data_IF_038361942542
#
_entry.id   IF_038361942542
#
_cell.length_a   1.000
_cell.length_b   1.000
_cell.length_c   1.000
_cell.angle_alpha   90.00
_cell.angle_beta   90.00
_cell.angle_gamma   90.00
#
_symmetry.space_group_name_H-M   'P 1'
#
loop_
_entity.id
_entity.type
_entity.pdbx_description
1 polymer ?
#
# COMPACT_ATOMS: atom_id res chain seq x y z
N UNK A 1 28.99 -31.95 -6.71
CA UNK A 1 27.63 -30.93 -6.67
C UNK A 1 27.51 -29.57 -7.17
N UNK A 2 26.43 -29.57 -8.28
CA UNK A 2 26.36 -28.10 -8.67
C UNK A 2 25.73 -27.59 -7.26
N UNK A 3 26.69 -26.23 -7.02
CA UNK A 3 26.27 -24.84 -6.08
C UNK A 3 24.56 -24.60 -6.05
N UNK A 4 23.72 -24.96 -5.16
CA UNK A 4 22.35 -24.89 -5.01
C UNK A 4 21.78 -23.57 -5.86
N UNK A 5 21.69 -23.27 -7.38
CA UNK A 5 21.01 -21.81 -7.40
C UNK A 5 20.12 -20.88 -7.04
N UNK A 6 20.81 -20.04 -6.47
CA UNK A 6 19.58 -19.07 -5.20
C UNK A 6 18.34 -19.13 -6.32
N UNK A 7 17.10 -19.08 -5.73
CA UNK A 7 15.88 -18.19 -6.27
C UNK A 7 16.40 -16.87 -7.80
N UNK A 8 17.16 -16.25 -7.06
CA UNK A 8 17.80 -15.39 -8.24
C UNK A 8 17.77 -15.73 -9.80
N UNK A 9 18.41 -17.03 -9.41
CA UNK A 9 18.85 -17.94 -10.24
C UNK A 9 17.64 -18.49 -11.75
N UNK A 10 16.95 -19.00 -10.80
CA UNK A 10 15.74 -19.78 -11.42
C UNK A 10 14.75 -18.46 -11.96
N UNK A 11 14.74 -17.07 -11.73
CA UNK A 11 14.61 -16.12 -11.87
C UNK A 11 14.56 -15.40 -12.98
N UNK A 12 16.04 -15.55 -12.93
CA UNK A 12 16.76 -15.03 -14.58
C UNK A 12 16.42 -16.19 -15.77
N UNK A 13 16.45 -17.42 -14.89
CA UNK A 13 16.25 -18.30 -16.45
C UNK A 13 14.55 -18.04 -17.09
N UNK A 14 13.83 -18.07 -16.40
CA UNK A 14 12.57 -17.79 -16.30
C UNK A 14 12.41 -16.56 -17.21
N UNK A 15 12.28 -15.28 -16.66
CA UNK A 15 12.41 -14.08 -17.61
C UNK A 15 13.48 -14.39 -18.89
N UNK A 16 14.23 -14.94 -18.98
CA UNK A 16 15.29 -15.52 -20.31
C UNK A 16 14.63 -16.49 -21.46
N UNK A 17 13.87 -17.09 -20.76
CA UNK A 17 13.77 -18.58 -21.52
C UNK A 17 12.58 -17.78 -22.87
N UNK A 18 13.33 -18.24 -24.31
CA UNK A 18 12.24 -17.80 -25.60
C UNK A 18 10.93 -18.15 -25.64
N UNK A 19 10.62 -19.09 -24.65
CA UNK A 19 9.11 -19.93 -25.20
C UNK A 19 8.40 -18.76 -23.65
N UNK A 20 8.55 -17.95 -22.98
CA UNK A 20 8.01 -16.87 -22.18
C UNK A 20 7.98 -15.46 -22.98
N UNK A 21 6.82 -15.16 -23.41
CA UNK A 21 6.52 -13.83 -24.13
C UNK A 21 6.22 -12.90 -23.59
N UNK A 22 5.68 -13.18 -22.37
CA UNK A 22 5.15 -11.89 -21.46
C UNK A 22 5.05 -12.28 -20.05
N UNK A 23 6.34 -11.69 -19.45
CA UNK A 23 6.29 -11.19 -17.88
C UNK A 23 5.03 -10.51 -16.86
N UNK A 24 4.81 -10.91 -15.87
CA UNK A 24 4.37 -10.11 -15.34
C UNK A 24 4.85 -10.64 -13.45
N UNK A 25 4.87 -9.30 -12.72
CA UNK A 25 4.90 -9.40 -11.24
C UNK A 25 4.42 -8.42 -10.67
N UNK A 26 4.36 -8.61 -9.40
CA UNK A 26 4.28 -7.77 -8.44
C UNK A 26 5.22 -7.81 -7.25
N UNK A 27 5.96 -6.83 -7.39
CA UNK A 27 7.00 -6.80 -5.89
C UNK A 27 7.85 -5.27 -5.65
N UNK A 28 8.53 -5.56 -5.12
CA UNK A 28 9.66 -3.94 -5.02
C UNK A 28 10.48 -3.82 -6.53
N UNK A 29 10.92 -2.58 -6.27
CA UNK A 29 11.37 -2.16 -7.51
C UNK A 29 12.51 -2.71 -7.96
N UNK A 30 13.07 -3.75 -7.45
CA UNK A 30 13.85 -4.35 -7.75
C UNK A 30 13.78 -5.45 -8.78
N UNK A 31 12.37 -6.25 -8.69
CA UNK A 31 11.85 -7.16 -9.61
C UNK A 31 11.09 -6.34 -10.48
N UNK A 32 10.48 -5.51 -10.31
CA UNK A 32 9.96 -5.00 -11.55
C UNK A 32 11.43 -4.36 -12.54
N UNK A 33 12.12 -3.60 -12.06
CA UNK A 33 13.36 -3.06 -12.66
C UNK A 33 14.00 -4.28 -13.72
N UNK A 34 14.18 -5.19 -13.25
CA UNK A 34 14.20 -6.58 -13.75
C UNK A 34 13.58 -6.92 -15.07
N UNK A 35 12.03 -7.57 -14.66
CA UNK A 35 11.33 -7.55 -15.67
C UNK A 35 11.68 -6.38 -16.82
N UNK A 36 11.42 -4.76 -17.09
CA UNK A 36 11.37 -3.98 -17.54
C UNK A 36 13.18 -4.47 -18.14
N UNK A 37 14.12 -4.51 -17.98
CA UNK A 37 15.43 -4.73 -18.22
C UNK A 37 15.42 -6.61 -19.05
N UNK A 38 14.36 -6.68 -19.65
CA UNK A 38 14.04 -8.40 -20.32
C UNK A 38 13.82 -8.07 -21.68
N UNK A 39 13.40 -7.17 -21.94
CA UNK A 39 13.36 -6.89 -23.84
C UNK A 39 12.44 -7.30 -23.92
N UNK A 40 11.06 -8.25 -23.10
CA UNK A 40 9.63 -8.47 -23.50
C UNK A 40 8.82 -7.93 -22.67
N UNK A 41 7.82 -7.79 -23.74
CA UNK A 41 6.43 -7.43 -22.52
C UNK A 41 6.26 -7.88 -20.95
N UNK A 42 6.03 -6.32 -20.62
CA UNK A 42 6.72 -6.83 -18.71
C UNK A 42 5.48 -6.05 -18.56
N UNK A 43 4.55 -6.56 -17.53
CA UNK A 43 3.34 -5.85 -16.71
C UNK A 43 4.02 -6.06 -15.35
N UNK A 44 4.14 -5.12 -15.02
CA UNK A 44 4.82 -4.63 -13.26
C UNK A 44 4.42 -3.81 -12.57
N UNK A 45 3.86 -4.56 -11.21
CA UNK A 45 2.92 -4.25 -9.90
C UNK A 45 4.20 -3.57 -9.07
N UNK A 46 4.34 -2.55 -8.87
CA UNK A 46 5.55 -1.80 -7.67
C UNK A 46 5.02 -1.90 -6.08
N UNK A 47 5.62 -0.82 -5.57
CA UNK A 47 5.49 -1.31 -3.98
C UNK A 47 4.38 0.23 -4.12
N UNK A 48 3.49 0.40 -2.69
CA UNK A 48 2.88 1.31 -2.40
C UNK A 48 3.09 1.69 -1.04
N UNK A 49 2.51 3.26 -0.52
CA UNK A 49 2.58 3.33 0.51
C UNK A 49 1.57 4.75 1.07
N UNK A 50 -0.06 4.02 0.65
CA UNK A 50 -1.25 4.63 0.44
C UNK A 50 -1.84 5.22 1.99
N UNK A 51 -1.73 6.53 1.57
CA UNK A 51 -2.25 7.54 2.74
C UNK A 51 -3.98 7.83 2.51
N UNK A 52 -4.42 7.98 3.72
CA UNK A 52 -5.86 8.47 4.33
C UNK A 52 -5.62 9.73 4.95
N UNK A 53 -6.77 10.53 4.10
CA UNK A 53 -6.69 11.72 4.55
C UNK A 53 -8.26 11.67 5.08
N UNK A 54 -8.74 12.25 5.99
CA UNK A 54 -9.66 12.54 6.88
C UNK A 54 -9.58 14.03 7.05
N UNK A 55 -10.87 14.37 6.77
CA UNK A 55 -10.96 16.03 6.76
C UNK A 55 -12.32 16.26 7.76
N UNK A 56 -12.65 17.57 8.05
CA UNK A 56 -13.43 17.64 9.10
C UNK A 56 -15.21 17.56 8.65
N UNK A 57 -15.32 17.47 7.73
CA UNK A 57 -16.98 16.91 7.14
C UNK A 57 -17.01 15.35 6.58
N UNK A 58 -16.24 14.68 7.50
CA UNK A 58 -16.18 13.03 7.14
C UNK A 58 -16.89 12.56 7.88
N UNK A 59 -17.63 11.52 7.85
CA UNK A 59 -18.58 10.45 8.73
C UNK A 59 -17.52 10.01 9.44
N UNK A 60 -16.94 10.56 11.22
CA UNK A 60 -16.24 10.17 11.41
C UNK A 60 -16.22 8.75 12.53
N UNK A 61 -17.61 7.95 12.95
CA UNK A 61 -17.45 6.79 12.84
C UNK A 61 -17.39 5.72 11.80
N UNK A 62 -17.95 6.34 10.75
CA UNK A 62 -17.72 5.60 9.47
C UNK A 62 -16.13 5.36 9.01
N UNK A 63 -15.74 6.51 9.10
CA UNK A 63 -14.15 6.84 8.55
C UNK A 63 -13.08 5.55 9.34
N UNK A 64 -13.78 5.75 10.50
CA UNK A 64 -12.89 5.19 11.58
C UNK A 64 -12.80 3.44 11.18
N UNK A 65 -13.93 3.01 11.50
CA UNK A 65 -15.15 1.57 11.08
C UNK A 65 -13.83 1.40 9.48
N UNK A 66 -14.23 2.45 8.69
CA UNK A 66 -13.44 2.01 7.55
C UNK A 66 -12.14 1.49 7.04
N UNK A 67 -10.94 2.71 7.86
CA UNK A 67 -9.81 2.47 7.78
C UNK A 67 -9.06 1.61 8.25
N UNK A 68 -10.06 0.86 9.45
CA UNK A 68 -9.59 -0.54 10.37
C UNK A 68 -9.71 -1.23 9.58
N UNK A 69 -10.85 -1.49 8.89
CA UNK A 69 -11.30 -3.07 7.76
C UNK A 69 -10.32 -3.00 6.80
N UNK A 70 -9.43 -1.53 6.51
CA UNK A 70 -8.92 -1.55 5.06
C UNK A 70 -7.50 -1.98 5.38
N UNK A 71 -7.34 -1.34 6.61
CA UNK A 71 -5.92 -1.26 7.11
C UNK A 71 -5.77 -3.20 7.52
N UNK A 72 -6.26 -3.00 7.87
CA UNK A 72 -6.45 -5.08 8.67
C UNK A 72 -6.99 -5.93 8.11
N UNK A 73 -7.17 -5.65 6.49
CA UNK A 73 -7.29 -6.50 5.19
C UNK A 73 -5.92 -7.19 5.36
N UNK A 74 -6.08 -8.79 5.30
CA UNK A 74 -5.20 -9.51 5.07
C UNK A 74 -4.02 -9.11 5.78
N UNK A 75 -3.77 -8.78 7.43
CA UNK A 75 -2.76 -8.05 8.62
C UNK A 75 -2.30 -6.86 7.39
N UNK A 76 -2.29 -6.21 6.49
CA UNK A 76 -2.11 -5.17 5.78
C UNK A 76 -1.06 -5.55 4.88
N UNK A 77 -1.40 -6.87 4.48
CA UNK A 77 -0.22 -7.32 3.01
C UNK A 77 -0.36 -6.79 1.96
N UNK A 78 -1.82 -6.58 1.58
CA UNK A 78 -2.13 -5.50 0.36
C UNK A 78 -1.30 -4.48 0.09
N UNK A 79 -0.69 -4.46 -1.05
CA UNK A 79 -0.25 -2.72 -1.06
C UNK A 79 -1.38 -1.75 -1.61
N UNK A 80 -2.82 -2.22 -1.71
CA UNK A 80 -3.47 -0.71 -1.32
C UNK A 80 -3.96 -0.69 -0.07
N UNK A 81 -3.45 -1.16 1.01
CA UNK A 81 -3.87 -1.08 2.39
C UNK A 81 -3.44 0.48 2.56
N UNK A 82 -4.23 1.30 3.78
CA UNK A 82 -3.71 2.37 4.26
C UNK A 82 -2.19 2.11 5.28
N UNK A 83 -1.96 2.96 4.92
CA UNK A 83 -0.24 2.94 5.54
C UNK A 83 -0.09 3.70 6.63
N UNK A 84 -1.04 4.92 6.30
CA UNK A 84 -0.74 6.62 7.13
C UNK A 84 -2.02 6.85 7.16
N UNK A 85 -2.39 7.69 8.36
CA UNK A 85 -3.45 8.40 8.02
C UNK A 85 -3.31 10.09 8.03
N UNK A 86 -3.58 11.05 7.94
CA UNK A 86 -3.67 12.58 7.94
C UNK A 86 -4.87 12.96 8.50
N UNK A 87 -4.73 13.48 10.11
CA UNK A 87 -6.32 13.90 9.97
C UNK A 87 -6.64 15.26 10.38
N UNK A 88 -7.37 15.83 10.30
CA UNK A 88 -7.49 17.27 10.56
C UNK A 88 -7.97 16.94 12.28
N UNK A 89 -6.99 18.00 12.74
CA UNK A 89 -7.15 18.32 14.61
C UNK A 89 -8.42 18.13 15.09
N UNK A 90 -9.08 18.94 14.00
CA UNK A 90 -10.59 19.12 15.44
C UNK A 90 -11.48 17.79 15.12
N UNK A 91 -11.15 16.79 14.60
CA UNK A 91 -11.94 15.58 13.89
C UNK A 91 -10.54 14.30 14.52
N UNK A 92 -9.58 14.47 14.91
CA UNK A 92 -8.74 13.30 15.30
C UNK A 92 -9.38 13.13 16.62
N UNK A 93 -9.46 13.38 17.30
CA UNK A 93 -9.69 12.88 19.07
C UNK A 93 -10.85 12.00 18.89
N UNK A 94 -11.73 12.14 17.82
CA UNK A 94 -13.68 11.55 17.67
C UNK A 94 -12.81 10.17 17.09
N UNK A 95 -11.86 10.61 15.53
CA UNK A 95 -11.60 9.28 14.78
C UNK A 95 -10.88 8.21 15.72
N UNK A 96 -9.85 8.89 16.67
CA UNK A 96 -8.87 7.64 17.27
C UNK A 96 -9.95 6.72 18.29
N UNK A 97 -11.01 7.77 18.77
CA UNK A 97 -11.87 7.18 19.77
C UNK A 97 -12.66 6.06 19.33
N UNK A 98 -13.16 6.03 17.78
CA UNK A 98 -14.22 5.35 17.02
C UNK A 98 -13.07 4.13 16.06
N UNK A 99 -12.01 4.77 16.26
CA UNK A 99 -10.60 3.42 16.02
C UNK A 99 -10.56 2.27 17.30
N UNK A 100 -10.63 2.58 17.97
CA UNK A 100 -10.69 2.04 19.49
C UNK A 100 -11.50 0.77 19.54
N UNK A 101 -12.80 1.17 19.19
CA UNK A 101 -13.89 1.01 19.36
C UNK A 101 -14.32 -0.27 18.33
N UNK A 102 -13.12 -0.10 17.67
CA UNK A 102 -13.80 -0.93 16.08
C UNK A 102 -12.34 -1.90 16.38
N UNK A 103 -11.23 -1.46 17.15
CA UNK A 103 -10.19 -2.91 17.38
C UNK A 103 -8.66 -2.70 16.95
N UNK A 104 -9.02 -0.98 17.36
CA UNK A 104 -7.52 -0.64 17.36
C UNK A 104 -7.05 -0.48 18.95
N UNK A 105 -5.87 -0.52 19.11
CA UNK A 105 -5.07 -0.20 20.01
C UNK A 105 -4.11 0.45 20.15
N UNK A 106 -4.20 1.91 20.80
CA UNK A 106 -3.37 3.12 21.01
C UNK A 106 -2.40 2.43 21.69
N UNK A 107 -0.60 2.69 21.01
CA UNK A 107 0.45 3.00 21.68
C UNK A 107 0.93 4.39 21.84
N UNK A 108 1.85 4.67 22.88
CA UNK A 108 2.27 5.75 23.53
C UNK A 108 3.66 6.04 22.14
N UNK A 109 4.56 6.96 22.63
CA UNK A 109 5.67 7.99 21.80
C UNK A 109 6.81 6.51 22.24
N UNK A 110 6.60 6.41 23.68
CA UNK A 110 7.88 5.11 24.37
C UNK A 110 7.53 3.79 23.18
N UNK A 111 6.02 3.33 23.68
CA UNK A 111 5.78 2.12 22.85
C UNK A 111 6.36 2.35 21.63
N UNK A 112 5.74 3.24 20.46
CA UNK A 112 6.60 3.04 19.07
C UNK A 112 8.02 2.97 19.01
N UNK A 113 9.14 4.00 19.37
CA UNK A 113 10.05 3.54 19.53
C UNK A 113 10.66 2.39 19.80
N UNK A 114 10.48 1.76 20.93
CA UNK A 114 10.26 0.22 20.96
C UNK A 114 9.93 -0.41 20.23
N UNK A 115 8.69 -0.14 19.21
CA UNK A 115 7.74 -0.84 18.72
C UNK A 115 8.63 -0.99 17.16
N UNK A 116 9.19 0.23 16.77
CA UNK A 116 9.92 0.26 15.84
C UNK A 116 11.71 -0.09 15.68
N UNK A 117 12.39 -0.75 16.81
CA UNK A 117 13.72 -1.70 16.64
C UNK A 117 13.15 -3.39 16.37
N UNK A 118 11.52 -3.31 16.66
CA UNK A 118 11.35 -4.46 16.36
C UNK A 118 11.07 -5.02 14.98
N UNK A 119 9.81 -4.28 14.36
CA UNK A 119 9.35 -3.84 13.24
C UNK A 119 10.16 -3.35 12.42
N UNK A 120 11.03 -2.97 12.31
CA UNK A 120 12.76 -2.46 11.28
C UNK A 120 13.53 -3.04 12.14
N UNK A 121 14.35 -2.85 10.99
CA UNK A 121 16.49 -3.50 11.13
C UNK A 121 16.79 -2.40 10.46
N UNK A 122 18.34 -2.22 10.41
CA UNK A 122 19.52 -1.68 9.60
C UNK A 122 19.43 -2.46 8.83
N UNK A 123 19.56 -1.97 7.63
CA UNK A 123 19.90 -2.70 6.01
C UNK A 123 21.25 -2.66 6.12
N UNK A 124 22.30 -3.90 5.07
CA UNK A 124 23.27 -4.27 5.16
C UNK A 124 23.74 -2.81 4.13
N UNK A 125 24.77 -2.41 4.06
CA UNK A 125 25.44 -1.65 2.87
C UNK A 125 25.61 -2.77 1.41
N UNK A 126 25.42 -2.10 0.78
CA UNK A 126 25.05 -2.61 -0.84
C UNK A 126 26.31 -2.46 -1.22
N UNK A 127 26.99 -1.00 -1.53
CA UNK A 127 27.92 -0.54 -1.59
C UNK A 127 29.06 -0.09 -1.03
N UNK A 128 29.81 0.15 -1.08
CA UNK A 128 31.30 0.79 -0.08
C UNK A 128 30.55 2.64 0.02
N UNK A 129 30.67 2.92 1.03
CA UNK A 129 30.06 4.42 1.64
C UNK A 129 28.71 4.48 1.64
N UNK A 130 27.97 3.66 1.44
CA UNK A 130 26.28 3.36 1.54
C UNK A 130 26.12 3.34 2.97
N UNK A 131 25.44 4.32 3.65
CA UNK A 131 24.83 4.71 4.90
C UNK A 131 23.74 3.48 5.01
N UNK A 132 23.59 2.72 6.32
CA UNK A 132 22.98 1.79 6.30
C UNK A 132 21.10 2.77 6.82
N UNK A 133 20.12 1.97 6.28
CA UNK A 133 19.14 2.45 6.48
C UNK A 133 18.02 1.58 7.30
N UNK A 134 16.96 2.33 7.54
CA UNK A 134 15.93 1.15 8.16
C UNK A 134 15.06 0.66 7.58
N UNK A 135 14.77 -0.31 7.56
CA UNK A 135 13.93 -1.21 6.24
C UNK A 135 13.29 -2.37 7.30
N UNK A 136 12.25 -2.82 6.38
CA UNK A 136 10.96 -3.66 7.15
C UNK A 136 11.73 -5.14 7.40
N UNK A 137 11.53 -5.31 8.38
CA UNK A 137 11.84 -7.09 9.30
C UNK A 137 11.04 -7.61 8.67
N UNK A 138 11.34 -8.73 7.58
CA UNK A 138 10.36 -9.44 7.13
C UNK A 138 9.65 -11.05 7.63
N UNK A 139 10.36 -11.02 9.16
CA UNK A 139 9.52 -11.36 10.21
C UNK A 139 8.45 -11.18 10.42
N UNK A 140 7.88 -10.25 10.46
CA UNK A 140 6.94 -9.34 11.07
C UNK A 140 5.67 -9.18 10.16
N UNK A 141 6.01 -8.84 9.09
CA UNK A 141 5.26 -8.90 7.48
C UNK A 141 4.29 -9.72 7.48
N UNK A 142 2.99 -9.11 7.69
CA UNK A 142 1.42 -9.93 7.70
C UNK A 142 1.14 -10.57 8.95
N UNK A 143 2.12 -10.31 10.10
CA UNK A 143 1.81 -10.84 11.29
C UNK A 143 0.59 -10.13 12.08
N UNK A 144 -0.21 -10.78 12.89
CA UNK A 144 -1.29 -10.54 13.89
C UNK A 144 -0.83 -8.88 14.52
N UNK A 145 -1.60 -7.98 14.97
CA UNK A 145 -1.51 -6.96 16.01
C UNK A 145 -1.16 -7.28 17.49
N UNK A 146 -1.76 -8.79 17.90
CA UNK A 146 -1.67 -9.22 19.19
C UNK A 146 -0.14 -9.34 19.06
N UNK A 147 0.24 -10.37 18.05
CA UNK A 147 1.75 -11.13 17.88
C UNK A 147 2.77 -9.86 17.84
N UNK A 148 2.57 -8.58 17.46
CA UNK A 148 3.25 -8.09 17.30
C UNK A 148 3.20 -6.80 18.87
N UNK A 149 2.29 -6.14 19.14
CA UNK A 149 2.39 -5.86 20.13
C UNK A 149 3.23 -6.71 21.87
N UNK A 150 2.98 -8.10 21.46
CA UNK A 150 3.67 -9.06 22.60
C UNK A 150 5.32 -8.66 22.59
N UNK A 151 5.43 -8.54 21.53
CA UNK A 151 7.26 -7.94 21.27
C UNK A 151 7.80 -6.73 22.79
N UNK A 152 6.77 -6.28 22.70
CA UNK A 152 6.97 -4.93 23.30
C UNK A 152 5.82 -5.11 24.84
N UNK A 153 5.53 -6.21 25.35
CA UNK A 153 5.43 -6.79 26.33
C UNK A 153 4.40 -6.21 26.64
N UNK A 154 3.23 -6.14 25.75
CA UNK A 154 2.01 -5.72 25.61
C UNK A 154 1.26 -7.21 25.36
N UNK A 155 0.13 -7.73 26.18
CA UNK A 155 -0.20 -8.46 25.59
C UNK A 155 -2.34 -8.04 25.64
N UNK A 156 -2.84 -8.70 24.46
CA UNK A 156 -4.13 -8.04 23.92
C UNK A 156 -4.98 -9.12 23.63
N UNK A 157 -6.29 -9.13 23.38
CA UNK A 157 -6.96 -10.44 22.80
C UNK A 157 -6.95 -10.46 21.25
N UNK A 158 -8.16 -11.67 21.07
CA UNK A 158 -8.14 -11.34 19.10
C UNK A 158 -9.41 -10.31 18.68
N UNK A 159 -9.85 -9.12 19.70
CA UNK A 159 -10.64 -8.29 18.80
C UNK A 159 -9.43 -7.37 18.65
N UNK A 160 -8.35 -7.34 19.09
CA UNK A 160 -7.26 -6.20 18.63
C UNK A 160 -6.51 -6.26 17.57
N UNK A 161 -7.00 -6.20 16.45
CA UNK A 161 -7.08 -5.86 14.83
C UNK A 161 -5.52 -5.39 14.47
N UNK A 162 -5.22 -4.17 15.05
CA UNK A 162 -4.65 -2.86 14.32
C UNK A 162 -4.43 -2.23 15.63
N UNK A 163 -2.57 -1.50 15.33
CA UNK A 163 -1.59 -0.63 16.23
C UNK A 163 -2.09 0.45 15.72
N UNK A 164 -2.29 1.69 16.72
CA UNK A 164 -2.49 3.07 16.06
C UNK A 164 -1.50 3.28 16.99
N UNK A 165 -0.92 4.78 16.15
CA UNK A 165 -0.55 5.33 17.22
C UNK A 165 -0.21 7.04 16.63
N UNK A 166 -0.48 7.95 17.61
CA UNK A 166 -0.01 9.14 17.01
C UNK A 166 1.16 9.04 17.23
N UNK A 167 1.88 10.30 16.11
CA UNK A 167 3.22 10.60 15.70
C UNK A 167 3.36 11.75 14.37
N UNK A 168 4.72 12.07 14.39
CA UNK A 168 5.15 13.14 13.44
C UNK A 168 4.86 12.46 12.51
N UNK A 169 5.10 13.73 11.26
CA UNK A 169 5.18 13.26 9.61
C UNK A 169 6.72 12.19 9.07
N UNK A 170 7.72 12.21 10.01
CA UNK A 170 9.08 12.40 9.63
C UNK A 170 9.42 10.65 10.39
N UNK A 171 8.03 10.37 11.16
CA UNK A 171 8.45 9.18 11.84
C UNK A 171 7.93 7.98 10.56
N UNK A 172 9.85 6.61 10.87
CA UNK A 172 9.83 5.54 10.52
C UNK A 172 8.59 5.52 9.40
N UNK A 173 7.44 4.74 10.45
CA UNK A 173 6.07 4.12 10.10
C UNK A 173 5.08 4.95 9.21
N UNK A 174 5.27 6.44 8.62
CA UNK A 174 4.90 7.11 7.98
C UNK A 174 5.54 7.02 6.81
N UNK A 175 6.64 6.81 7.02
CA UNK A 175 7.60 6.95 5.48
C UNK A 175 8.03 5.30 4.54
N UNK A 176 7.75 4.66 5.62
CA UNK A 176 7.84 2.70 5.59
C UNK A 176 6.70 2.18 5.20
N UNK A 177 6.49 1.56 3.53
CA UNK A 177 5.54 0.32 3.43
C UNK A 177 5.43 -0.48 4.45
N UNK A 178 5.03 -0.42 5.52
CA UNK A 178 5.34 -1.37 7.14
C UNK A 178 4.52 -3.35 6.16
N UNK A 179 3.59 -3.28 5.65
CA UNK A 179 3.05 -4.73 5.08
C UNK A 179 2.55 -5.25 6.48
N UNK A 180 2.40 -4.56 7.63
CA UNK A 180 2.03 -4.83 8.78
C UNK A 180 0.90 -4.19 9.68
N UNK A 181 -0.13 -4.87 10.12
CA UNK A 181 -1.37 -3.86 10.89
C UNK A 181 -1.17 -2.58 11.64
N UNK A 182 -0.25 -1.83 11.27
CA UNK A 182 0.12 -0.41 12.18
C UNK A 182 0.28 0.72 11.40
N UNK A 183 -0.63 1.47 12.07
CA UNK A 183 -1.43 2.80 11.26
C UNK A 183 -0.80 4.07 12.21
N UNK A 184 -0.20 4.91 11.53
CA UNK A 184 0.52 6.43 12.11
C UNK A 184 -0.74 7.29 11.63
N UNK A 185 -0.58 7.97 12.78
CA UNK A 185 -1.74 8.73 12.58
C UNK A 185 -0.65 10.27 13.35
N UNK A 186 -1.40 11.23 11.95
CA UNK A 186 -0.65 12.68 11.93
C UNK A 186 -1.67 13.28 12.19
N UNK A 187 -1.84 14.61 12.75
CA UNK A 187 -2.66 15.43 12.81
C UNK A 187 -2.15 17.05 12.17
N UNK A 188 -3.24 17.09 11.13
CA UNK A 188 -2.80 18.27 10.59
C UNK A 188 -3.75 19.58 10.86
N UNK A 189 -3.50 20.90 10.54
CA UNK A 189 -4.13 21.83 10.95
C UNK A 189 -5.16 22.33 9.70
N UNK A 190 -4.75 22.20 8.88
CA UNK A 190 -5.81 22.19 7.78
C UNK A 190 -5.39 21.19 6.42
N UNK A 191 -6.79 21.39 5.11
CA UNK A 191 -6.40 20.16 4.32
C UNK A 191 -5.32 20.22 3.68
N UNK A 192 -5.00 21.27 3.01
CA UNK A 192 -3.71 21.64 2.47
C UNK A 192 -2.81 21.28 2.70
N UNK A 193 -2.60 20.86 4.11
CA UNK A 193 -1.18 20.34 4.31
C UNK A 193 -1.58 18.88 4.65
N UNK A 194 -2.63 18.55 5.05
CA UNK A 194 -2.68 16.89 5.07
C UNK A 194 -2.97 16.71 3.43
N UNK A 195 -3.06 17.21 2.56
CA UNK A 195 -2.79 16.84 0.98
C UNK A 195 -1.16 17.04 0.82
N UNK A 196 -0.52 18.05 1.35
CA UNK A 196 0.72 17.69 0.62
C UNK A 196 1.81 16.68 1.46
N UNK A 197 1.60 16.66 3.23
CA UNK A 197 2.13 15.35 3.90
C UNK A 197 1.79 14.08 3.23
N UNK A 198 0.02 13.36 2.56
CA UNK A 198 -0.29 12.64 1.80
C UNK A 198 0.78 12.32 0.74
N UNK A 199 0.55 13.50 -0.81
CA UNK A 199 1.47 13.37 -1.54
C UNK A 199 3.02 13.15 -1.42
N UNK A 200 3.53 13.62 -0.40
CA UNK A 200 4.85 13.43 0.00
C UNK A 200 5.23 12.12 0.38
N UNK A 201 4.02 11.62 1.42
CA UNK A 201 4.18 10.56 2.27
C UNK A 201 4.34 8.69 0.80
N UNK A 202 3.21 9.41 -0.10
CA UNK A 202 3.13 8.32 -1.40
C UNK A 202 4.29 8.09 -2.03
N UNK A 203 5.45 9.03 -1.88
CA UNK A 203 6.77 8.70 -2.18
C UNK A 203 6.76 8.94 -3.92
N UNK A 204 5.52 9.05 -5.00
CA UNK A 204 5.37 8.93 -6.18
C UNK A 204 5.63 7.81 -6.55
N UNK A 205 4.89 6.67 -6.31
CA UNK A 205 4.33 5.72 -6.47
C UNK A 205 3.17 5.33 -7.30
N UNK A 206 2.23 6.61 -6.93
CA UNK A 206 1.25 6.88 -7.59
C UNK A 206 0.20 5.53 -7.39
N UNK A 207 0.47 5.10 -6.89
CA UNK A 207 -0.30 3.67 -5.97
C UNK A 207 -1.73 3.89 -5.79
N UNK A 208 -1.89 4.16 -4.71
CA UNK A 208 -3.45 4.25 -4.49
C UNK A 208 -3.02 5.20 -2.90
N UNK A 209 -4.52 6.23 -3.06
CA UNK A 209 -4.88 7.06 -1.80
C UNK A 209 -6.09 6.99 -2.04
N UNK A 210 -6.61 7.20 -0.32
CA UNK A 210 -7.78 7.07 0.29
C UNK A 210 -8.38 8.28 1.07
N UNK A 211 -9.73 8.79 0.42
CA UNK A 211 -10.11 10.31 1.52
C UNK A 211 -11.59 9.92 1.98
N UNK A 212 -11.69 10.35 3.36
CA UNK A 212 -13.08 10.31 4.24
C UNK A 212 -13.11 11.80 3.99
N UNK A 213 -14.84 12.22 3.42
CA UNK A 213 -14.66 13.79 3.11
C UNK A 213 -16.59 13.59 2.59
N UNK A 214 -16.93 14.48 2.88
CA UNK A 214 -17.88 15.15 2.03
C UNK A 214 -18.15 16.71 1.57
N UNK A 215 -17.09 17.06 1.30
CA UNK A 215 -16.46 18.43 0.88
C UNK A 215 -15.92 17.70 -1.15
N UNK A 216 -16.89 18.62 -1.92
CA UNK A 216 -16.29 18.47 -3.45
C UNK A 216 -15.40 18.71 -3.62
N UNK A 217 -15.20 19.76 -3.11
CA UNK A 217 -13.65 20.69 -3.67
C UNK A 217 -12.42 20.17 -2.97
N UNK A 218 -12.75 19.51 -1.56
CA UNK A 218 -11.11 18.58 -1.01
C UNK A 218 -10.90 17.13 -1.62
N UNK A 219 -12.38 16.64 -2.43
CA UNK A 219 -11.76 15.29 -3.30
C UNK A 219 -11.00 15.44 -4.46
N UNK A 220 -11.46 16.52 -5.75
CA UNK A 220 -11.23 17.51 -6.13
C UNK A 220 -9.72 17.59 -6.35
N UNK A 221 -9.59 18.21 -5.39
CA UNK A 221 -8.41 18.73 -4.92
C UNK A 221 -7.27 18.04 -4.51
N UNK A 222 -7.87 16.62 -3.41
CA UNK A 222 -6.83 15.89 -3.41
C UNK A 222 -6.73 14.49 -4.42
N UNK A 223 -7.57 14.33 -5.08
CA UNK A 223 -7.51 13.36 -6.53
C UNK A 223 -6.31 13.74 -7.44
N UNK A 224 -6.38 15.13 -7.92
CA UNK A 224 -5.50 15.86 -8.38
C UNK A 224 -3.91 15.66 -8.51
N UNK A 225 -3.83 16.09 -6.71
CA UNK A 225 -2.69 16.01 -6.54
C UNK A 225 -1.45 15.07 -5.99
N UNK A 226 -2.81 14.10 -5.66
CA UNK A 226 -2.33 12.60 -5.49
C UNK A 226 -1.90 11.91 -6.86
N UNK A 227 -2.69 12.10 -7.60
CA UNK A 227 -2.93 11.11 -9.03
C UNK A 227 -2.89 10.14 -8.76
N UNK A 228 -3.11 9.33 -8.44
CA UNK A 228 -2.65 7.73 -7.90
C UNK A 228 -3.56 7.01 -9.01
N UNK A 229 -3.07 5.52 -8.98
CA UNK A 229 -3.65 4.51 -9.96
C UNK A 229 -5.27 4.23 -9.23
N UNK A 230 -5.39 3.96 -7.89
CA UNK A 230 -6.45 4.01 -7.10
C UNK A 230 -6.69 5.26 -6.44
N UNK A 231 -8.27 5.73 -6.32
CA UNK A 231 -8.57 6.53 -5.31
C UNK A 231 -10.10 6.12 -4.65
N UNK A 232 -10.03 5.97 -3.79
CA UNK A 232 -10.81 5.31 -2.92
C UNK A 232 -11.96 6.63 -2.12
N UNK A 233 -12.32 6.85 -2.33
CA UNK A 233 -13.46 7.83 -0.71
C UNK A 233 -14.68 7.23 -0.49
N UNK A 234 -14.50 7.53 0.98
CA UNK A 234 -15.67 7.12 1.94
C UNK A 234 -15.51 5.59 2.03
N UNK A 235 -14.99 4.57 1.69
CA UNK A 235 -14.97 3.16 1.76
C UNK A 235 -13.57 2.30 2.12
N UNK A 236 -13.41 1.35 2.82
CA UNK A 236 -12.21 1.00 3.10
C UNK A 236 -11.32 0.62 1.86
N UNK A 237 -9.74 0.67 1.95
CA UNK A 237 -9.02 0.43 0.53
C UNK A 237 -9.51 -0.51 -0.26
N UNK A 238 -10.28 -2.04 0.10
CA UNK A 238 -9.91 -2.81 -0.51
C UNK A 238 -11.32 -2.74 -1.93
N UNK A 239 -12.11 -2.02 -1.58
CA UNK A 239 -13.08 -1.25 -2.49
C UNK A 239 -12.27 -1.15 -3.50
N UNK A 240 -11.11 -0.51 -3.61
CA UNK A 240 -10.74 -0.05 -4.83
C UNK A 240 -9.82 -1.36 -5.87
N UNK A 241 -10.11 -2.33 -4.98
CA UNK A 241 -9.62 -3.60 -6.17
C UNK A 241 -11.02 -4.58 -6.03
N UNK A 242 -12.41 -4.00 -6.07
CA UNK A 242 -13.58 -4.49 -6.69
C UNK A 242 -14.64 -5.25 -5.62
N UNK A 243 -13.80 -5.28 -4.41
CA UNK A 243 -14.48 -5.71 -3.59
C UNK A 243 -15.65 -5.05 -2.73
N UNK A 244 -17.14 -5.64 -2.66
CA UNK A 244 -17.74 -4.43 -1.94
C UNK A 244 -18.20 -3.19 -2.64
N UNK A 245 -17.65 -2.91 -4.42
CA UNK A 245 -17.58 -1.82 -4.83
C UNK A 245 -17.69 -2.30 -6.53
N UNK A 246 -17.88 -1.06 -7.11
CA UNK A 246 -18.26 -1.51 -8.52
C UNK A 246 -16.54 -1.81 -9.12
N UNK A 247 -16.77 -2.00 -10.57
CA UNK A 247 -15.43 -2.88 -11.09
C UNK A 247 -15.15 -4.30 -10.99
N UNK A 248 -14.20 -4.70 -11.51
CA UNK A 248 -13.79 -6.11 -11.27
C UNK A 248 -12.54 -6.06 -10.68
N UNK A 249 -12.48 -7.69 -9.66
CA UNK A 249 -11.07 -7.62 -8.88
C UNK A 249 -10.11 -7.84 -9.62
N UNK A 250 -9.13 -7.23 -9.44
CA UNK A 250 -7.74 -7.55 -9.44
C UNK A 250 -6.66 -6.88 -8.42
N UNK A 251 -5.72 -7.52 -8.14
CA UNK A 251 -4.76 -7.55 -7.14
C UNK A 251 -3.03 -6.65 -8.27
N UNK A 252 -3.19 -6.95 -9.13
CA UNK A 252 -2.13 -6.20 -10.07
C UNK A 252 -2.28 -4.88 -10.50
N UNK A 253 -1.69 -3.67 -9.66
CA UNK A 253 -2.04 -2.38 -10.04
C UNK A 253 -0.56 -2.28 -10.19
N UNK A 254 -0.55 -2.20 -12.01
CA UNK A 254 0.23 -2.15 -12.85
C UNK A 254 1.14 -0.39 -13.14
N UNK A 255 0.67 0.48 -12.04
CA UNK A 255 1.52 1.70 -12.17
C UNK A 255 2.31 2.07 -12.86
N UNK A 256 3.75 1.20 -12.47
CA UNK A 256 5.09 1.39 -13.37
C UNK A 256 5.40 0.70 -14.61
N UNK A 257 4.25 0.11 -15.15
CA UNK A 257 4.55 -0.24 -16.44
C UNK A 257 3.42 0.42 -17.38
N UNK A 258 2.24 1.36 -16.71
CA UNK A 258 1.70 1.99 -16.92
C UNK A 258 0.20 1.32 -17.33
N UNK A 259 -0.49 0.07 -17.09
CA UNK A 259 -1.50 -0.21 -17.19
C UNK A 259 -2.73 0.26 -16.38
N UNK A 260 -1.91 0.16 -14.76
CA UNK A 260 -2.96 0.82 -14.09
C UNK A 260 -3.95 -0.50 -13.20
N UNK A 261 -5.10 -0.27 -13.49
CA UNK A 261 -6.27 -1.33 -12.71
C UNK A 261 -5.75 -2.65 -13.92
N UNK A 262 -5.30 -3.80 -13.75
CA UNK A 262 -5.53 -4.70 -14.50
C UNK A 262 -6.72 -5.79 -14.86
N UNK A 263 -6.99 -6.17 -15.65
CA UNK A 263 -8.12 -6.84 -16.58
C UNK A 263 -7.33 -7.95 -17.29
N UNK A 264 -8.26 -9.09 -17.79
CA UNK A 264 -8.15 -10.16 -18.27
C UNK A 264 -7.78 -9.71 -20.16
N UNK A 265 -8.45 -7.98 -19.92
CA UNK A 265 -7.73 -7.18 -21.31
C UNK A 265 -6.06 -7.12 -21.47
N UNK A 266 -5.78 -6.79 -20.56
CA UNK A 266 -3.80 -6.05 -20.16
C UNK A 266 -3.16 -7.67 -20.40
N UNK A 267 -3.75 -8.75 -20.29
CA UNK A 267 -3.23 -9.83 -20.41
C UNK A 267 -2.71 -10.44 -22.11
N UNK A 268 -3.59 -9.40 -22.74
CA UNK A 268 -4.33 -10.36 -24.03
C UNK A 268 -3.23 -9.23 -25.31
N UNK A 269 -3.70 -9.53 -26.33
CA UNK A 269 -2.78 -8.28 -27.57
C UNK A 269 -4.16 -8.23 -28.36
N UNK A 270 -4.12 -6.68 -29.09
CA UNK A 270 -5.29 -6.52 -29.75
C UNK A 270 -4.88 -6.86 -31.06
N UNK A 271 -5.75 -7.24 -32.24
CA UNK A 271 -5.82 -7.71 -33.37
C UNK A 271 -6.52 -6.71 -34.04
N UNK A 272 -6.25 -6.14 -35.63
CA UNK A 272 -7.26 -5.79 -36.41
C UNK A 272 -7.31 -6.77 -37.61
N UNK A 273 -8.50 -7.74 -37.47
CA UNK A 273 -8.72 -8.30 -38.84
C UNK A 273 -9.74 -7.57 -39.76
N UNK A 274 -9.12 -7.48 -41.17
CA UNK A 274 -10.09 -6.18 -41.89
C UNK A 274 -10.47 -7.63 -43.12
N UNK A 275 -11.70 -7.37 -43.45
CA UNK A 275 -12.39 -8.30 -44.33
C UNK A 275 -12.79 -7.48 -45.97
N UNK A 276 -12.77 -7.85 -46.52
CA UNK A 276 -12.77 -7.63 -48.15
C UNK A 276 -13.76 -8.14 -48.54
N UNK A 277 -13.34 -9.94 -48.99
CA UNK A 277 -14.38 -10.65 -49.21
C UNK A 277 -14.36 -12.16 -48.04
N UNK A 278 -15.17 -12.73 -48.34
CA UNK A 278 -15.40 -14.41 -47.85
C UNK A 278 -14.11 -14.80 -46.70
N UNK A 279 -14.37 -14.45 -45.47
CA UNK A 279 -13.14 -14.79 -44.76
C UNK A 279 -13.47 -16.20 -43.58
N UNK A 280 -12.60 -16.79 -43.22
CA UNK A 280 -14.16 -17.89 -42.23
C UNK A 280 -12.75 -17.57 -41.53
N UNK A 281 -12.77 -17.15 -40.21
CA UNK A 281 -12.04 -17.56 -39.20
C UNK A 281 -12.01 -18.17 -37.44
N UNK A 282 -11.60 -19.48 -37.40
CA UNK A 282 -12.29 -20.00 -36.65
C UNK A 282 -10.71 -21.19 -36.17
#
# INVERSE_FOLDING_TARGET
>A
RSPSRGLGDVYKRQVNDPSVRMLVATGGPGVVKMLLSSGKKAIGAGAGNPPVVVDDTADIPKAAKDIIDGCTFDNNLPCIAEKECFVMKNVADELIQNMLKNGAYLINAAQVKQLEDVVLVWSKPKKEGEQPKRVINKDWVGRDAKKILAQIGINVGDDIRCIICETEFSQAFVQTELMMPILPIVRVDTFDEAVEMAVKAEHGNRHSAHLHSKNVDHMTQYAKAICTTIFVKNAPSYAGIGFNAEGWTTFTIAGPTGEGITSPRSFTRQRRCVLSDALNII
#
